data_IF_007888683074
#
_entry.id   IF_007888683074
#
_cell.length_a   1.000
_cell.length_b   1.000
_cell.length_c   1.000
_cell.angle_alpha   90.00
_cell.angle_beta   90.00
_cell.angle_gamma   90.00
#
_symmetry.space_group_name_H-M   'P 1'
#
loop_
_entity.id
_entity.type
_entity.pdbx_description
1 polymer ?
#
# COMPACT_ATOMS: atom_id res chain seq x y z
N UNK A 1 0.87 19.05 -8.43
CA UNK A 1 1.36 17.58 -8.83
C UNK A 1 2.05 17.32 -7.46
N UNK A 2 1.96 16.02 -7.40
CA UNK A 2 2.60 15.55 -5.68
C UNK A 2 4.08 15.00 -5.85
N UNK A 3 4.76 16.06 -6.04
CA UNK A 3 6.49 15.90 -6.57
C UNK A 3 7.32 15.48 -5.11
N UNK A 4 6.25 15.18 -3.97
CA UNK A 4 6.91 14.89 -2.98
C UNK A 4 6.35 13.10 -3.35
N UNK A 5 6.11 12.44 -3.80
CA UNK A 5 5.79 11.04 -4.45
C UNK A 5 7.05 10.59 -5.15
N UNK A 6 7.39 11.16 -5.99
CA UNK A 6 8.98 11.03 -6.68
C UNK A 6 10.08 10.77 -5.96
N UNK A 7 10.78 9.50 -5.83
CA UNK A 7 11.72 9.36 -5.37
C UNK A 7 12.45 10.21 -4.21
N UNK A 8 11.95 10.18 -3.21
CA UNK A 8 11.51 10.97 -1.95
C UNK A 8 11.74 10.38 -0.65
N UNK A 9 11.81 10.71 0.37
CA UNK A 9 11.89 10.07 1.54
C UNK A 9 11.27 10.78 2.45
N UNK A 10 10.35 10.33 3.06
CA UNK A 10 9.29 11.36 4.01
C UNK A 10 9.14 10.87 5.55
N UNK A 11 9.39 11.54 6.55
CA UNK A 11 9.36 10.95 7.93
C UNK A 11 7.77 11.45 8.04
N UNK A 12 7.63 9.98 8.61
CA UNK A 12 6.21 9.31 8.93
C UNK A 12 6.59 9.02 10.40
N UNK A 13 6.97 9.27 11.43
CA UNK A 13 6.99 9.33 12.70
C UNK A 13 6.30 9.65 13.51
N UNK A 14 4.73 10.75 13.22
CA UNK A 14 3.23 10.63 13.47
C UNK A 14 2.61 9.93 12.97
N UNK A 15 1.61 9.80 13.17
CA UNK A 15 0.23 9.33 12.15
C UNK A 15 -0.15 10.18 11.45
N UNK A 16 -0.08 11.81 11.98
CA UNK A 16 -0.60 12.74 11.17
C UNK A 16 -0.03 12.82 9.80
N UNK A 17 1.26 12.56 10.51
CA UNK A 17 2.09 12.56 8.53
C UNK A 17 2.00 11.16 7.93
N UNK A 18 1.53 10.29 8.34
CA UNK A 18 1.55 9.08 7.60
C UNK A 18 0.28 9.13 6.72
N UNK A 19 -0.75 10.16 7.81
CA UNK A 19 -2.37 10.21 7.56
C UNK A 19 -2.32 11.90 6.32
N UNK A 20 -1.33 12.42 6.46
CA UNK A 20 -0.59 13.40 5.16
C UNK A 20 -0.39 12.69 3.88
N UNK A 21 0.40 11.99 4.15
CA UNK A 21 1.00 10.88 3.14
C UNK A 21 0.46 10.54 2.07
N UNK A 22 -0.58 9.63 2.98
CA UNK A 22 -1.61 9.18 2.28
C UNK A 22 -3.22 9.47 1.49
N UNK A 23 -3.37 11.19 1.83
CA UNK A 23 -3.91 11.98 1.36
C UNK A 23 -3.35 12.29 0.08
N UNK A 24 -2.11 12.56 -0.15
CA UNK A 24 -1.02 12.68 -1.51
C UNK A 24 -1.25 11.42 -2.45
N UNK A 25 -1.54 10.35 -1.91
CA UNK A 25 -1.76 8.88 -2.83
C UNK A 25 -3.12 9.55 -3.09
N UNK A 26 -3.73 9.87 -2.51
CA UNK A 26 -4.94 9.39 -3.22
C UNK A 26 -5.61 10.57 -4.10
N UNK A 27 -4.63 11.35 -4.64
CA UNK A 27 -4.21 12.47 -5.59
C UNK A 27 -3.63 11.38 -6.91
N UNK A 28 -2.68 10.90 -6.32
CA UNK A 28 -1.95 10.27 -7.28
C UNK A 28 -1.97 8.64 -8.08
N UNK A 29 -2.71 7.93 -6.88
CA UNK A 29 -3.65 7.11 -7.52
C UNK A 29 -4.50 6.83 -8.40
N UNK A 30 -4.84 6.94 -9.45
CA UNK A 30 -6.09 6.76 -9.99
C UNK A 30 -6.87 5.56 -10.53
N UNK A 31 -5.89 4.27 -10.49
CA UNK A 31 -6.57 2.75 -10.94
C UNK A 31 -4.93 2.76 -11.86
N UNK A 32 -4.94 0.77 -11.74
CA UNK A 32 -3.91 0.67 -12.69
C UNK A 32 -2.51 0.02 -12.06
N UNK A 33 -2.34 0.77 -11.04
CA UNK A 33 -1.11 0.60 -10.40
C UNK A 33 -0.85 -0.17 -8.93
N UNK A 34 0.00 -0.74 -8.94
CA UNK A 34 0.66 -1.56 -7.99
C UNK A 34 1.47 -0.99 -6.90
N UNK A 35 1.44 -1.07 -5.33
CA UNK A 35 2.12 -0.04 -4.37
C UNK A 35 2.75 -1.17 -4.02
N UNK A 36 4.30 -1.28 -3.74
CA UNK A 36 4.27 -2.61 -3.06
C UNK A 36 5.10 -1.84 -1.54
N UNK A 37 4.76 -2.40 -0.63
CA UNK A 37 5.03 -1.94 0.57
C UNK A 37 6.00 -3.15 1.32
N UNK A 38 7.30 -2.76 1.36
CA UNK A 38 8.40 -3.14 2.27
C UNK A 38 8.46 -2.48 4.07
N UNK A 39 9.13 -3.48 4.82
CA UNK A 39 9.17 -3.06 5.64
C UNK A 39 9.04 -3.65 7.10
N UNK A 40 9.65 -3.88 8.22
CA UNK A 40 9.76 -4.42 9.60
C UNK A 40 8.15 -4.51 9.95
N UNK A 41 7.94 -5.95 10.33
CA UNK A 41 6.45 -5.49 11.31
C UNK A 41 6.52 -4.54 12.36
N UNK A 42 5.27 -3.69 11.92
CA UNK A 42 4.66 -2.65 12.93
C UNK A 42 5.97 -1.11 12.57
N UNK A 43 5.87 -1.36 11.92
CA UNK A 43 7.07 -0.02 11.29
C UNK A 43 5.98 1.13 10.75
N UNK A 44 4.86 0.25 10.10
CA UNK A 44 3.51 1.19 9.81
C UNK A 44 2.93 1.27 8.74
N UNK A 45 3.25 -0.06 7.80
CA UNK A 45 2.54 -0.66 6.40
C UNK A 45 0.50 -0.75 6.41
N UNK A 46 0.54 -1.13 7.30
CA UNK A 46 -0.20 -1.13 7.67
C UNK A 46 -1.80 0.02 7.84
N UNK A 47 -1.01 0.74 8.58
CA UNK A 47 -1.39 2.09 9.34
C UNK A 47 -1.65 3.17 8.26
N UNK A 48 -0.63 3.11 7.27
CA UNK A 48 -0.92 3.72 5.93
C UNK A 48 -1.56 3.30 4.95
N UNK A 49 -1.68 1.97 4.85
CA UNK A 49 -2.93 1.76 3.96
C UNK A 49 -4.39 1.90 4.57
N UNK A 50 -4.59 1.85 5.74
CA UNK A 50 -5.52 2.27 6.67
C UNK A 50 -6.15 3.60 6.30
N UNK A 51 -5.15 4.51 6.63
CA UNK A 51 -5.32 5.64 6.02
C UNK A 51 -5.96 5.87 4.66
N UNK A 52 -4.88 5.20 3.87
CA UNK A 52 -4.89 5.26 2.06
C UNK A 52 -6.59 5.20 2.03
N UNK A 53 -7.13 4.10 2.34
CA UNK A 53 -8.26 3.50 2.00
C UNK A 53 -9.47 4.31 2.29
N UNK A 54 -9.49 4.80 4.11
CA UNK A 54 -10.13 6.05 4.59
C UNK A 54 -10.45 6.91 4.05
N UNK A 55 -9.11 7.30 3.30
CA UNK A 55 -9.65 8.97 2.42
C UNK A 55 -10.24 8.66 1.56
N UNK A 56 -9.93 7.51 0.41
CA UNK A 56 -10.65 6.96 -0.35
C UNK A 56 -12.00 7.43 -0.32
N UNK A 57 -12.39 6.62 0.67
CA UNK A 57 -13.71 6.29 1.24
C UNK A 57 -14.74 7.84 1.93
N UNK A 58 -13.38 8.94 2.62
CA UNK A 58 -14.10 9.85 3.21
C UNK A 58 -14.49 10.87 1.28
N UNK A 59 -13.54 10.70 0.83
CA UNK A 59 -13.52 11.77 -0.67
C UNK A 59 -14.55 11.24 -1.79
N UNK A 60 -14.83 10.18 -1.23
CA UNK A 60 -16.71 9.64 -2.55
C UNK A 60 -17.46 9.67 -1.46
N UNK A 61 -17.40 10.21 -0.41
CA UNK A 61 -18.57 10.67 0.85
C UNK A 61 -19.37 9.04 1.24
N UNK A 62 -18.29 8.31 1.34
CA UNK A 62 -19.10 7.27 2.09
C UNK A 62 -18.02 6.73 3.33
N UNK A 63 -18.89 6.05 3.90
CA UNK A 63 -18.81 5.72 5.31
C UNK A 63 -17.33 5.39 5.64
N UNK A 64 -16.58 5.49 6.45
CA UNK A 64 -15.17 5.21 6.87
C UNK A 64 -15.34 3.77 7.34
N UNK A 65 -14.82 2.89 7.22
CA UNK A 65 -14.60 1.81 7.40
C UNK A 65 -13.53 1.27 8.35
N UNK A 66 -13.76 0.23 9.40
CA UNK A 66 -12.30 -0.51 9.90
C UNK A 66 -11.66 -1.15 8.61
N UNK A 67 -10.30 -0.43 8.50
CA UNK A 67 -9.39 -1.40 8.00
C UNK A 67 -8.24 -2.08 8.86
N UNK A 68 -8.64 -3.77 8.91
CA UNK A 68 -7.73 -4.58 9.00
C UNK A 68 -6.42 -5.16 8.54
N UNK A 69 -5.37 -5.90 8.62
CA UNK A 69 -4.41 -6.59 8.21
C UNK A 69 -5.03 -7.62 7.75
N UNK A 70 -4.65 -8.47 6.37
CA UNK A 70 -5.17 -9.36 6.12
C UNK A 70 -3.88 -10.54 6.31
N UNK A 71 -3.30 -10.81 7.40
CA UNK A 71 -2.50 -11.43 7.57
C UNK A 71 -2.76 -12.96 7.39
N UNK A 72 -3.93 -12.81 8.12
CA UNK A 72 -4.53 -14.63 7.65
C UNK A 72 -5.27 -14.74 6.64
N UNK A 73 -5.94 -14.15 6.15
CA UNK A 73 -6.77 -14.18 5.09
C UNK A 73 -6.46 -14.24 3.80
N UNK A 74 -4.97 -12.74 3.66
CA UNK A 74 -4.04 -12.31 2.60
C UNK A 74 -4.54 -11.58 1.74
N UNK A 75 -6.28 -11.64 1.77
CA UNK A 75 -6.36 -10.45 0.83
C UNK A 75 -7.85 -9.61 1.29
N UNK A 76 -7.83 -8.51 1.40
CA UNK A 76 -8.87 -7.62 1.32
C UNK A 76 -9.39 -7.25 0.25
N UNK A 77 -10.34 -7.19 0.54
CA UNK A 77 -10.92 -5.98 -1.41
C UNK A 77 -11.94 -5.06 -0.37
N UNK A 78 -11.86 -3.76 -1.05
CA UNK A 78 -12.65 -2.76 -1.00
C UNK A 78 -13.04 -1.97 -2.34
N UNK A 79 -14.20 -1.28 -1.96
CA UNK A 79 -15.09 -1.52 -3.76
C UNK A 79 -15.12 0.04 -2.65
N UNK A 80 -14.70 1.64 -4.05
CA UNK A 80 -15.09 2.71 -3.55
C UNK A 80 -15.46 3.61 -4.69
N UNK A 81 -16.59 2.95 -5.22
CA UNK A 81 -17.20 3.78 -5.97
C UNK A 81 -16.33 2.94 -7.48
N UNK A 82 -16.17 3.81 -8.16
CA UNK A 82 -15.63 2.87 -9.09
C UNK A 82 -13.83 2.54 -9.24
N UNK A 83 -13.58 2.60 -8.07
CA UNK A 83 -12.26 1.79 -8.48
C UNK A 83 -12.24 1.09 -7.10
N UNK A 84 -11.61 -0.17 -7.74
CA UNK A 84 -11.71 -1.30 -6.27
C UNK A 84 -10.00 -1.19 -6.00
N UNK A 85 -9.77 -1.60 -4.38
CA UNK A 85 -8.45 -1.52 -3.98
C UNK A 85 -8.20 -3.06 -3.61
N UNK A 86 -7.24 -3.00 -3.95
CA UNK A 86 -7.23 -4.86 -3.18
C UNK A 86 -6.07 -4.77 -2.58
N UNK A 87 -6.19 -5.08 -1.30
CA UNK A 87 -4.82 -5.05 -0.04
C UNK A 87 -4.50 -6.74 0.10
N UNK A 88 -3.10 -7.01 -0.41
CA UNK A 88 -2.48 -8.24 -0.39
C UNK A 88 -1.44 -7.97 1.10
N UNK A 89 -1.24 -8.92 2.25
CA UNK A 89 -0.01 -9.42 2.83
C UNK A 89 0.59 -10.67 2.80
N UNK A 90 1.92 -11.20 2.00
CA UNK A 90 1.89 -12.64 1.51
C UNK A 90 3.34 -12.84 2.90
N UNK A 91 3.14 -11.50 4.27
CA UNK A 91 4.15 -12.61 5.03
C UNK A 91 4.19 -14.14 5.27
N UNK A 92 2.99 -14.54 5.23
CA UNK A 92 2.67 -16.14 5.34
C UNK A 92 2.83 -16.96 4.12
N UNK A 93 3.27 -16.11 3.06
CA UNK A 93 3.49 -17.00 1.62
C UNK A 93 4.90 -17.31 1.48
N UNK A 94 4.91 -18.74 1.73
CA UNK A 94 6.30 -19.24 1.49
C UNK A 94 7.05 -19.39 0.42
N UNK A 95 5.60 -19.60 -0.94
CA UNK A 95 6.75 -19.91 -1.67
C UNK A 95 6.12 -19.39 -3.34
N UNK A 96 7.36 -19.34 -4.67
CA UNK A 96 6.41 -18.65 -5.75
C UNK A 96 5.31 -19.43 -6.08
N UNK A 97 5.05 -20.33 -6.22
CA UNK A 97 3.85 -20.86 -6.56
C UNK A 97 2.32 -20.95 -5.72
N UNK A 98 2.68 -20.30 -4.44
CA UNK A 98 1.17 -20.18 -3.97
C UNK A 98 1.03 -18.50 -4.30
N UNK A 99 1.89 -17.66 -4.87
CA UNK A 99 1.68 -16.45 -5.07
C UNK A 99 1.09 -16.55 -6.50
N UNK A 100 1.84 -17.33 -7.18
CA UNK A 100 0.70 -17.18 -8.36
C UNK A 100 -1.04 -17.66 -8.62
N UNK A 101 -1.02 -18.62 -7.63
CA UNK A 101 -2.26 -18.81 -7.37
C UNK A 101 -3.42 -17.26 -6.65
N UNK A 102 -3.14 -16.42 -6.58
CA UNK A 102 -3.87 -15.39 -6.02
C UNK A 102 -3.75 -14.56 -6.88
N UNK A 103 -3.56 -14.71 -8.12
CA UNK A 103 -4.11 -13.77 -9.48
C UNK A 103 -3.71 -11.92 -8.52
N UNK A 104 -2.12 -11.94 -8.36
CA UNK A 104 -2.11 -10.52 -7.81
C UNK A 104 -2.30 -9.46 -9.09
N UNK A 105 -1.34 -10.28 -10.11
CA UNK A 105 -1.29 -8.87 -11.09
C UNK A 105 -2.74 -8.79 -11.91
N UNK A 106 -3.55 -8.88 -11.54
CA UNK A 106 -5.02 -8.76 -12.13
C UNK A 106 -5.01 -7.12 -13.03
N UNK A 107 -4.97 -7.12 -14.41
CA UNK A 107 -4.54 -6.11 -15.38
C UNK A 107 -6.04 -5.44 -14.62
N UNK A 108 -6.11 -4.38 -14.45
CA UNK A 108 -7.52 -3.30 -14.77
C UNK A 108 -7.34 -1.95 -14.26
N UNK A 109 -7.94 -1.02 -14.90
CA UNK A 109 -7.42 0.11 -15.04
C UNK A 109 -7.80 0.95 -14.08
N UNK A 110 -9.39 0.05 -13.24
CA UNK A 110 -10.13 0.87 -12.01
C UNK A 110 -9.35 -0.15 -10.30
N UNK A 111 -8.32 -0.84 -10.58
CA UNK A 111 -7.82 -1.35 -9.71
C UNK A 111 -6.60 -0.56 -9.39
N UNK A 112 -6.51 -0.75 -7.66
CA UNK A 112 -5.27 -0.31 -7.19
C UNK A 112 -4.66 -1.34 -5.93
N UNK A 113 -3.81 -2.05 -6.33
CA UNK A 113 -3.22 -3.16 -5.63
C UNK A 113 -2.42 -2.75 -4.69
N UNK A 114 -2.29 -2.94 -3.52
CA UNK A 114 -1.43 -2.66 -2.68
C UNK A 114 -1.15 -3.93 -1.95
N UNK A 115 0.38 -4.42 -1.84
CA UNK A 115 0.98 -5.49 -1.57
C UNK A 115 2.23 -5.08 -0.71
N UNK A 116 1.75 -5.38 0.76
CA UNK A 116 2.89 -5.64 2.19
C UNK A 116 3.38 -7.39 1.94
N UNK A 117 4.57 -7.44 2.52
CA UNK A 117 5.79 -8.41 2.41
C UNK A 117 5.56 -8.92 0.82
N UNK A 118 6.61 -8.36 0.05
CA UNK A 118 5.92 -8.81 -1.52
C UNK A 118 7.43 -9.30 -2.05
N UNK A 119 8.06 -9.91 -0.73
CA UNK A 119 9.50 -10.51 -1.05
C UNK A 119 9.74 -11.46 -1.86
N UNK A 120 8.57 -12.02 -2.06
CA UNK A 120 8.62 -13.19 -3.23
C UNK A 120 8.30 -12.74 -4.71
N UNK A 121 7.90 -11.85 -4.56
CA UNK A 121 7.46 -10.94 -6.33
C UNK A 121 8.69 -10.73 -6.70
N UNK A 122 9.21 -11.37 -7.61
CA UNK A 122 10.97 -11.24 -8.47
C UNK A 122 10.69 -11.09 -9.72
N UNK A 123 9.53 -11.54 -10.47
CA UNK A 123 9.37 -10.97 -12.21
C UNK A 123 8.16 -10.00 -11.97
N UNK A 124 8.45 -8.94 -11.54
CA UNK A 124 6.89 -7.42 -11.71
C UNK A 124 6.41 -7.84 -12.93
N UNK A 125 6.70 -7.78 -13.98
CA UNK A 125 6.00 -7.94 -15.07
C UNK A 125 6.10 -6.59 -15.91
N UNK A 126 4.95 -6.23 -17.17
CA UNK A 126 5.02 -5.27 -17.36
C UNK A 126 4.37 -4.34 -16.66
N UNK A 127 4.09 -4.06 -15.91
CA UNK A 127 3.58 -3.12 -14.53
C UNK A 127 3.74 -2.37 -14.37
N UNK A 128 2.93 -1.36 -14.21
CA UNK A 128 3.34 0.43 -13.67
C UNK A 128 3.02 -0.03 -12.10
N UNK A 129 4.11 0.23 -11.04
CA UNK A 129 4.46 -0.03 -9.95
C UNK A 129 5.40 1.20 -9.03
N UNK A 130 5.21 1.03 -7.51
CA UNK A 130 5.66 2.03 -7.03
C UNK A 130 6.28 1.42 -6.08
N UNK A 131 7.43 1.58 -5.76
CA UNK A 131 7.60 1.14 -4.23
C UNK A 131 7.74 1.80 -2.60
N UNK A 132 7.11 1.84 -1.44
CA UNK A 132 7.66 1.98 -0.30
C UNK A 132 8.09 1.35 0.26
N UNK A 133 9.25 1.68 1.44
CA UNK A 133 10.15 1.06 1.76
C UNK A 133 10.15 2.12 3.44
N UNK A 134 9.57 1.44 4.32
CA UNK A 134 9.11 2.12 5.37
C UNK A 134 10.65 1.73 6.55
N UNK A 135 11.14 2.76 7.13
CA UNK A 135 12.43 2.24 7.94
C UNK A 135 12.34 2.76 9.37
N UNK A 136 12.65 2.29 10.23
CA UNK A 136 13.14 2.69 11.73
C UNK A 136 14.39 3.58 11.08
N UNK A 137 14.36 4.86 11.85
CA UNK A 137 15.49 5.74 11.52
C UNK A 137 16.75 5.27 12.57
N UNK A 138 16.13 5.12 13.90
CA UNK A 138 17.12 4.97 15.20
C UNK A 138 16.38 3.94 16.60
N UNK A 139 16.85 4.74 17.74
CA UNK A 139 16.24 3.73 18.72
C UNK A 139 15.51 4.02 19.01
N UNK A 140 14.43 5.50 18.89
CA UNK A 140 13.64 6.19 19.16
C UNK A 140 11.72 6.23 18.73
N UNK A 141 12.11 4.84 17.38
CA UNK A 141 10.73 4.71 16.35
C UNK A 141 10.75 5.99 15.43
N UNK A 142 11.15 6.94 15.31
CA UNK A 142 11.69 7.39 14.28
C UNK A 142 11.31 6.63 12.86
N UNK A 143 10.63 7.00 12.08
CA UNK A 143 10.46 6.11 10.90
C UNK A 143 9.98 7.17 9.78
N UNK A 144 10.87 6.73 8.69
CA UNK A 144 10.92 7.37 7.32
C UNK A 144 10.04 6.12 5.98
N UNK A 145 9.48 6.35 5.30
CA UNK A 145 9.20 6.29 4.01
C UNK A 145 10.07 6.45 2.75
N UNK A 146 10.68 5.58 2.17
CA UNK A 146 11.37 6.32 0.85
C UNK A 146 10.85 5.39 -0.40
N UNK A 147 10.05 6.37 -1.23
CA UNK A 147 9.39 6.32 -2.17
C UNK A 147 10.18 6.49 -3.38
N UNK A 148 10.02 4.95 -3.96
CA UNK A 148 10.07 5.12 -5.70
C UNK A 148 9.14 4.74 -6.56
N UNK A 149 9.29 5.93 -7.70
CA UNK A 149 8.21 5.27 -8.58
C UNK A 149 8.55 5.05 -10.28
#
# INVERSE_FOLDING_TARGET
MPIAIKNSKIDITSEKRTKELAKKFTKYLKGGEFVFLYGEMGVGKTTFVKYLINEYQKINNLTQTEITSPTFSLLNEYQVKDIRIKHYDLFRINSKEDINNLDIFEKDNKLITLIEWPHLIVDKQDIKFITLTFNYLNQLNDRTVDIKV
#
